data_IF_233962556592
#
_entry.id   IF_233962556592
#
_cell.length_a   1.000
_cell.length_b   1.000
_cell.length_c   1.000
_cell.angle_alpha   90.00
_cell.angle_beta   90.00
_cell.angle_gamma   90.00
#
_symmetry.space_group_name_H-M   'P 1'
#
loop_
_entity.id
_entity.type
_entity.pdbx_description
1 polymer ?
#
# COMPACT_ATOMS: atom_id res chain seq x y z
N UNK A 1 -21.82 4.09 15.20
CA UNK A 1 -21.14 2.87 15.51
C UNK A 1 -21.88 1.65 14.96
N UNK A 2 -23.21 1.32 15.07
CA UNK A 2 -23.85 0.55 14.35
C UNK A 2 -23.50 0.06 12.59
N UNK A 3 -23.40 1.43 12.09
CA UNK A 3 -23.02 1.22 10.11
C UNK A 3 -21.75 1.00 9.96
N UNK A 4 -20.81 1.28 11.11
CA UNK A 4 -18.98 0.77 10.87
C UNK A 4 -19.20 -0.36 11.22
N UNK A 5 -19.88 -1.01 12.36
CA UNK A 5 -20.25 -2.60 12.42
C UNK A 5 -20.72 -3.27 11.49
N UNK A 6 -21.56 -3.35 10.52
CA UNK A 6 -22.59 -3.20 9.67
C UNK A 6 -21.50 -3.50 8.42
N UNK A 7 -20.18 -2.70 8.25
CA UNK A 7 -19.70 -2.59 7.11
C UNK A 7 -18.56 -3.45 7.22
N UNK A 8 -17.87 -3.38 8.63
CA UNK A 8 -17.06 -4.45 8.80
C UNK A 8 -17.60 -5.54 8.02
N UNK A 9 -18.29 -6.22 9.24
CA UNK A 9 -18.96 -7.36 8.76
C UNK A 9 -19.30 -8.19 7.33
N UNK A 10 -20.16 -6.65 6.22
CA UNK A 10 -19.83 -6.98 5.34
C UNK A 10 -18.76 -7.42 4.44
N UNK A 11 -17.79 -6.72 4.60
CA UNK A 11 -16.28 -6.57 4.24
C UNK A 11 -15.62 -8.20 4.70
N UNK A 12 -15.73 -8.60 5.88
CA UNK A 12 -15.21 -9.95 6.62
C UNK A 12 -16.17 -11.29 5.44
N UNK A 13 -17.85 -10.99 5.47
CA UNK A 13 -17.98 -12.24 4.21
C UNK A 13 -18.13 -12.08 3.02
N UNK A 14 -17.79 -10.94 2.42
CA UNK A 14 -17.21 -10.76 0.61
C UNK A 14 -15.85 -11.26 0.32
N UNK A 15 -15.20 -10.93 1.53
CA UNK A 15 -13.52 -11.33 1.84
C UNK A 15 -13.61 -13.47 1.34
N UNK A 16 -14.41 -13.60 2.60
CA UNK A 16 -14.08 -14.99 2.96
C UNK A 16 -15.01 -15.67 1.98
N UNK A 17 -15.99 -15.25 1.36
CA UNK A 17 -16.67 -16.05 0.19
C UNK A 17 -15.87 -15.92 -0.93
N UNK A 18 -15.07 -15.10 -1.39
CA UNK A 18 -13.85 -14.57 -2.29
C UNK A 18 -12.91 -15.57 -2.56
N UNK A 19 -12.14 -15.32 -1.04
CA UNK A 19 -11.16 -16.63 -0.57
C UNK A 19 -11.58 -18.08 -0.76
N UNK A 20 -12.87 -18.20 -0.49
CA UNK A 20 -13.22 -19.64 -0.83
C UNK A 20 -13.15 -20.29 -2.32
N UNK A 21 -13.93 -19.59 -3.26
CA UNK A 21 -14.22 -19.06 -4.45
C UNK A 21 -12.97 -19.85 -4.89
N UNK A 22 -11.71 -18.74 -4.61
CA UNK A 22 -10.43 -18.98 -5.48
C UNK A 22 -9.64 -20.27 -4.77
N UNK A 23 -9.79 -20.49 -3.37
CA UNK A 23 -9.25 -21.77 -3.11
C UNK A 23 -10.12 -23.19 -3.37
N UNK A 24 -11.17 -23.26 -4.07
CA UNK A 24 -12.16 -24.35 -4.99
C UNK A 24 -11.63 -24.05 -6.17
N UNK A 25 -11.20 -22.98 -6.95
CA UNK A 25 -10.68 -22.77 -8.41
C UNK A 25 -9.33 -23.40 -8.25
N UNK A 26 -8.55 -23.30 -7.78
CA UNK A 26 -7.32 -23.70 -7.62
C UNK A 26 -7.34 -25.47 -7.04
N UNK A 27 -7.83 -25.96 -6.59
CA UNK A 27 -7.88 -27.42 -6.47
C UNK A 27 -8.80 -28.61 -7.56
N UNK A 28 -9.28 -27.36 -8.54
CA UNK A 28 -9.51 -28.11 -9.76
C UNK A 28 -8.79 -28.24 -10.89
N UNK A 29 -8.04 -29.48 -10.46
CA UNK A 29 -6.88 -29.47 -11.99
C UNK A 29 -7.42 -29.40 -13.09
N UNK A 30 -6.62 -28.95 -13.97
CA UNK A 30 -7.16 -28.44 -15.24
C UNK A 30 -6.67 -29.38 -15.99
N UNK A 31 -7.77 -30.26 -16.75
CA UNK A 31 -6.69 -31.66 -17.79
C UNK A 31 -5.99 -30.64 -18.65
N UNK A 32 -5.01 -31.79 -18.58
CA UNK A 32 -3.94 -31.53 -19.48
C UNK A 32 -4.05 -31.22 -21.24
N UNK A 33 -4.17 -30.42 -21.93
CA UNK A 33 -3.91 -30.11 -23.74
C UNK A 33 -2.58 -30.68 -23.58
N UNK A 34 -2.67 -32.03 -24.85
CA UNK A 34 -1.41 -32.47 -25.74
C UNK A 34 -0.50 -31.59 -25.73
N UNK A 35 1.08 -31.61 -25.65
CA UNK A 35 1.92 -31.08 -25.64
C UNK A 35 1.89 -31.32 -27.34
N UNK A 36 2.42 -30.51 -28.20
CA UNK A 36 3.27 -30.42 -29.54
C UNK A 36 3.98 -29.60 -29.47
N UNK A 37 5.75 -29.14 -29.37
CA UNK A 37 6.89 -28.68 -30.64
C UNK A 37 6.30 -27.64 -31.18
N UNK A 38 6.96 -26.74 -30.79
CA UNK A 38 8.16 -25.94 -31.42
C UNK A 38 8.89 -24.68 -30.78
N UNK A 39 10.36 -24.80 -30.57
CA UNK A 39 11.00 -23.57 -30.71
C UNK A 39 12.39 -24.51 -30.82
N UNK A 40 13.28 -24.23 -30.94
CA UNK A 40 14.04 -22.66 -31.32
C UNK A 40 15.63 -22.95 -32.06
N UNK A 41 16.23 -21.92 -32.89
CA UNK A 41 17.30 -22.35 -33.83
C UNK A 41 18.11 -21.99 -32.87
N UNK A 42 19.60 -22.52 -32.56
CA UNK A 42 20.57 -22.12 -32.74
C UNK A 42 21.42 -21.92 -33.48
N UNK A 43 22.36 -20.71 -33.93
CA UNK A 43 23.04 -20.82 -35.36
C UNK A 43 24.63 -21.68 -35.23
N UNK A 44 25.01 -22.43 -36.25
CA UNK A 44 26.86 -22.18 -36.51
C UNK A 44 26.89 -22.38 -37.95
N UNK A 45 27.75 -21.48 -38.58
CA UNK A 45 28.31 -21.79 -39.78
C UNK A 45 30.18 -21.63 -40.00
N UNK A 46 30.82 -21.97 -40.74
CA UNK A 46 30.53 -22.81 -41.53
C UNK A 46 31.90 -24.22 -41.55
N UNK A 47 32.88 -23.87 -42.28
CA UNK A 47 32.98 -23.79 -43.90
C UNK A 47 32.41 -25.22 -44.52
N UNK A 48 32.53 -25.27 -46.15
CA UNK A 48 33.62 -26.35 -47.23
C UNK A 48 34.17 -25.63 -48.10
N UNK A 49 35.05 -25.68 -48.39
CA UNK A 49 35.80 -25.50 -49.93
C UNK A 49 35.59 -26.19 -50.91
N UNK A 50 35.44 -25.11 -52.22
CA UNK A 50 35.86 -26.12 -53.78
C UNK A 50 35.10 -26.69 -54.54
N UNK A 51 34.69 -26.27 -55.34
CA UNK A 51 35.14 -26.80 -56.92
C UNK A 51 33.84 -27.85 -56.96
N UNK A 52 33.44 -28.42 -58.22
CA UNK A 52 33.77 -27.99 -59.40
C UNK A 52 32.17 -27.98 -60.22
N UNK A 53 32.28 -27.61 -61.84
CA UNK A 53 31.14 -27.80 -62.76
C UNK A 53 29.83 -27.50 -62.73
N UNK A 54 29.63 -26.40 -63.64
CA UNK A 54 28.08 -26.43 -64.72
C UNK A 54 28.42 -27.04 -65.44
N UNK A 55 26.90 -28.02 -65.87
CA UNK A 55 26.81 -27.57 -67.28
C UNK A 55 25.29 -28.23 -66.72
N UNK A 56 23.89 -27.31 -67.80
CA UNK A 56 22.88 -27.84 -68.17
C UNK A 56 21.75 -27.30 -67.51
N UNK A 57 21.26 -26.25 -67.91
CA UNK A 57 19.61 -26.16 -67.08
C UNK A 57 18.99 -26.99 -69.00
N UNK A 58 17.98 -27.68 -68.53
CA UNK A 58 17.20 -28.12 -69.72
C UNK A 58 15.86 -27.25 -70.09
N UNK A 59 16.89 -26.31 -71.23
CA UNK A 59 15.96 -25.03 -71.70
C UNK A 59 14.88 -26.29 -72.40
N UNK A 60 13.32 -25.52 -72.29
CA UNK A 60 11.96 -26.16 -72.44
C UNK A 60 12.10 -26.47 -74.19
N UNK A 61 12.34 -28.06 -74.75
CA UNK A 61 12.53 -28.84 -75.91
C UNK A 61 11.47 -27.93 -76.79
N UNK A 62 11.87 -27.37 -77.68
CA UNK A 62 10.93 -26.99 -78.71
C UNK A 62 10.66 -28.30 -79.39
N UNK A 63 9.47 -28.68 -79.25
CA UNK A 63 8.48 -29.27 -80.82
C UNK A 63 8.67 -28.99 -81.62
N UNK A 64 9.33 -29.49 -82.51
CA UNK A 64 8.90 -29.06 -83.96
C UNK A 64 8.13 -30.00 -84.49
N UNK A 65 6.64 -30.15 -84.87
CA UNK A 65 5.72 -31.02 -85.50
C UNK A 65 6.28 -31.38 -86.74
N UNK A 66 7.51 -32.06 -86.90
CA UNK A 66 7.71 -32.42 -88.08
C UNK A 66 6.63 -33.86 -88.75
N UNK A 67 5.93 -33.71 -88.74
CA UNK A 67 4.08 -34.19 -89.04
C UNK A 67 3.68 -33.30 -89.58
N UNK A 68 2.29 -33.43 -90.43
CA UNK A 68 1.48 -33.03 -90.55
C UNK A 68 0.07 -32.71 -89.62
N UNK A 69 0.05 -31.85 -88.89
CA UNK A 69 -0.16 -31.99 -87.63
C UNK A 69 -2.35 -31.96 -88.42
N UNK A 70 -3.02 -33.62 -87.94
CA UNK A 70 -4.35 -33.49 -88.06
C UNK A 70 -4.94 -32.34 -87.75
N UNK A 71 -5.82 -32.24 -88.61
CA UNK A 71 -6.95 -30.58 -88.02
C UNK A 71 -7.68 -31.36 -86.90
N UNK A 72 -7.64 -32.68 -86.77
CA UNK A 72 -8.09 -33.40 -85.35
C UNK A 72 -7.37 -33.16 -83.95
N UNK A 73 -6.09 -33.37 -84.40
CA UNK A 73 -4.75 -33.15 -83.44
C UNK A 73 -4.78 -31.93 -82.97
N UNK A 74 -4.76 -30.66 -83.72
CA UNK A 74 -4.75 -29.05 -83.59
C UNK A 74 -6.41 -28.83 -82.35
N UNK A 75 -7.70 -29.65 -83.10
CA UNK A 75 -8.78 -29.19 -82.72
C UNK A 75 -8.58 -30.10 -80.91
N UNK A 76 -7.76 -31.80 -80.55
CA UNK A 76 -7.48 -31.50 -79.14
C UNK A 76 -7.04 -30.77 -78.02
N UNK A 77 -5.50 -30.75 -79.29
CA UNK A 77 -4.92 -29.51 -78.73
C UNK A 77 -5.70 -28.06 -78.25
N UNK A 78 -6.68 -27.75 -79.03
CA UNK A 78 -7.16 -26.77 -78.99
C UNK A 78 -8.12 -26.56 -77.57
N UNK A 79 -8.33 -27.95 -77.06
CA UNK A 79 -9.37 -28.35 -76.25
C UNK A 79 -8.90 -28.51 -74.54
N UNK A 80 -7.39 -29.22 -75.25
CA UNK A 80 -6.84 -29.47 -73.55
C UNK A 80 -6.22 -27.83 -73.29
N UNK A 81 -5.89 -27.02 -74.26
CA UNK A 81 -5.33 -25.71 -73.71
C UNK A 81 -6.64 -24.55 -73.09
N UNK A 82 -7.94 -25.32 -73.54
CA UNK A 82 -9.11 -24.48 -72.76
C UNK A 82 -9.44 -24.90 -71.67
N UNK A 83 -9.16 -26.55 -71.36
CA UNK A 83 -9.19 -27.22 -70.03
C UNK A 83 -8.07 -26.16 -69.12
N UNK A 84 -6.87 -26.08 -69.47
CA UNK A 84 -5.84 -25.77 -69.02
C UNK A 84 -6.38 -24.37 -68.44
N UNK A 85 -6.77 -23.61 -69.64
CA UNK A 85 -7.05 -22.34 -69.13
C UNK A 85 -8.12 -21.89 -67.89
N UNK A 86 -9.23 -22.59 -67.89
CA UNK A 86 -10.31 -23.33 -67.30
C UNK A 86 -9.39 -23.54 -65.60
N UNK A 87 -8.97 -24.66 -65.72
CA UNK A 87 -8.50 -24.65 -64.54
C UNK A 87 -7.73 -23.83 -63.90
N UNK A 88 -6.60 -22.76 -64.57
CA UNK A 88 -5.46 -21.95 -64.08
C UNK A 88 -6.61 -20.85 -63.86
N UNK A 89 -8.03 -20.46 -64.33
CA UNK A 89 -8.86 -19.72 -64.08
C UNK A 89 -9.66 -19.67 -62.39
N UNK A 90 -9.54 -21.17 -62.00
CA UNK A 90 -10.30 -21.72 -61.10
C UNK A 90 -9.04 -21.96 -60.19
N UNK A 91 -7.91 -22.03 -59.98
CA UNK A 91 -6.51 -21.70 -59.40
C UNK A 91 -6.48 -20.42 -58.98
N UNK A 92 -6.42 -19.27 -59.53
CA UNK A 92 -6.64 -17.66 -59.53
C UNK A 92 -8.01 -17.80 -58.61
N UNK A 93 -9.11 -18.26 -58.21
CA UNK A 93 -10.18 -17.65 -57.85
C UNK A 93 -10.16 -18.30 -56.65
N UNK A 94 -9.22 -19.32 -56.28
CA UNK A 94 -8.74 -20.23 -55.23
C UNK A 94 -7.39 -19.20 -54.42
N UNK A 95 -6.79 -18.94 -54.87
CA UNK A 95 -5.91 -17.94 -54.08
C UNK A 95 -5.92 -16.49 -53.73
N UNK A 96 -7.62 -16.11 -54.66
CA UNK A 96 -7.39 -14.82 -54.66
C UNK A 96 -8.64 -14.76 -53.62
N UNK A 97 -9.28 -16.04 -52.85
CA UNK A 97 -10.20 -16.46 -51.53
C UNK A 97 -8.98 -16.40 -50.89
N UNK A 98 -8.46 -17.24 -50.99
CA UNK A 98 -6.98 -17.48 -49.55
C UNK A 98 -6.59 -16.54 -49.11
N UNK A 99 -5.48 -15.43 -50.30
CA UNK A 99 -5.61 -14.59 -49.87
C UNK A 99 -6.63 -13.53 -48.84
N UNK A 100 -7.43 -13.33 -49.56
CA UNK A 100 -8.65 -12.43 -48.68
C UNK A 100 -9.32 -12.70 -47.24
N UNK A 101 -8.81 -14.43 -47.04
CA UNK A 101 -8.86 -14.99 -45.79
C UNK A 101 -8.14 -14.93 -45.13
N UNK A 102 -6.55 -14.80 -45.50
CA UNK A 102 -5.61 -14.55 -44.86
C UNK A 102 -5.52 -12.93 -44.56
N UNK A 103 -5.58 -12.04 -45.47
CA UNK A 103 -5.93 -10.64 -45.22
C UNK A 103 -6.73 -10.34 -43.87
N UNK A 104 -8.06 -11.17 -43.86
CA UNK A 104 -8.87 -11.00 -42.63
C UNK A 104 -8.05 -11.91 -41.74
N UNK A 105 -7.72 -12.60 -41.28
CA UNK A 105 -6.58 -13.19 -40.44
C UNK A 105 -5.85 -12.18 -39.58
N UNK A 106 -5.18 -11.29 -40.68
CA UNK A 106 -4.30 -10.12 -40.17
C UNK A 106 -4.78 -8.72 -39.61
N UNK A 107 -6.09 -8.60 -40.19
CA UNK A 107 -6.41 -7.60 -39.54
C UNK A 107 -6.89 -8.18 -37.79
N UNK A 108 -7.83 -9.36 -37.81
CA UNK A 108 -7.99 -9.38 -36.82
C UNK A 108 -6.83 -9.41 -36.00
N UNK A 109 -5.62 -10.19 -35.94
CA UNK A 109 -4.72 -9.78 -35.36
C UNK A 109 -4.23 -8.91 -34.76
N UNK A 110 -4.34 -8.08 -35.66
CA UNK A 110 -3.33 -6.66 -35.09
C UNK A 110 -4.20 -6.03 -34.59
N UNK A 111 -5.95 -6.43 -34.58
CA UNK A 111 -6.99 -5.48 -33.61
C UNK A 111 -6.92 -6.36 -31.82
N UNK A 112 -6.31 -7.88 -31.97
CA UNK A 112 -6.38 -8.72 -30.80
C UNK A 112 -5.02 -7.96 -30.30
N UNK A 113 -3.81 -7.69 -30.93
CA UNK A 113 -2.65 -7.28 -30.43
C UNK A 113 -3.08 -5.66 -29.83
N UNK A 114 -3.70 -5.20 -30.61
CA UNK A 114 -3.98 -3.53 -29.81
C UNK A 114 -4.62 -3.57 -28.67
N UNK A 115 -5.85 -4.55 -28.93
CA UNK A 115 -6.08 -5.12 -27.37
C UNK A 115 -6.08 -5.33 -26.24
N UNK A 116 -4.86 -5.88 -26.78
CA UNK A 116 -3.67 -6.63 -25.11
C UNK A 116 -3.03 -5.76 -24.92
N UNK A 117 -2.60 -5.00 -26.15
CA UNK A 117 -1.88 -3.76 -26.05
C UNK A 117 -2.19 -2.74 -25.14
N UNK A 118 -3.40 -2.13 -24.81
CA UNK A 118 -4.25 -1.36 -24.30
C UNK A 118 -4.67 -2.21 -23.10
N UNK A 119 -4.56 -3.09 -23.14
CA UNK A 119 -5.03 -3.95 -21.50
C UNK A 119 -3.87 -4.00 -20.83
N UNK A 120 -2.34 -4.22 -21.65
CA UNK A 120 -1.10 -3.65 -20.72
C UNK A 120 -0.97 -2.59 -20.24
N UNK A 121 -1.56 -1.98 -21.37
CA UNK A 121 -1.16 -0.40 -20.51
C UNK A 121 -2.28 -0.07 -19.68
N UNK A 122 -3.27 -1.01 -20.02
CA UNK A 122 -4.31 -0.79 -18.21
C UNK A 122 -3.75 -1.43 -16.93
N UNK A 123 -2.90 -2.30 -17.11
CA UNK A 123 -2.05 -3.10 -16.34
C UNK A 123 -0.99 -2.18 -15.23
N UNK A 124 -0.25 -1.62 -15.95
CA UNK A 124 0.86 -0.33 -15.62
C UNK A 124 0.46 0.52 -14.89
N UNK A 125 -0.71 1.02 -15.13
CA UNK A 125 -1.58 2.10 -14.86
C UNK A 125 -2.46 1.75 -13.39
N UNK A 126 -2.76 0.59 -13.47
CA UNK A 126 -3.36 0.03 -12.10
C UNK A 126 -2.51 -0.37 -11.09
N UNK A 127 -0.90 -1.02 -11.73
CA UNK A 127 0.24 -1.27 -10.73
C UNK A 127 0.59 0.10 -10.30
N UNK A 128 0.75 1.07 -11.11
CA UNK A 128 0.93 2.48 -10.56
C UNK A 128 0.23 2.92 -9.59
N UNK A 129 -0.83 2.73 -9.37
CA UNK A 129 -2.09 3.38 -8.71
C UNK A 129 -1.78 2.51 -7.16
N UNK A 130 -1.65 1.19 -7.53
CA UNK A 130 -1.59 0.63 -6.38
C UNK A 130 -0.40 0.59 -5.54
N UNK A 131 1.29 1.43 -6.37
CA UNK A 131 2.50 1.62 -5.82
C UNK A 131 2.26 2.83 -5.09
N UNK A 132 1.26 3.95 -5.66
CA UNK A 132 0.99 5.44 -4.78
C UNK A 132 0.26 4.89 -3.68
N UNK A 133 -0.88 3.96 -3.90
CA UNK A 133 -1.73 3.65 -2.46
C UNK A 133 -0.32 3.00 -1.45
N UNK A 134 -0.02 1.95 -1.70
CA UNK A 134 1.10 1.31 -1.20
C UNK A 134 1.93 2.74 -0.64
N UNK A 135 2.44 3.44 -1.10
CA UNK A 135 3.54 4.49 -0.30
C UNK A 135 2.73 5.64 0.27
N UNK A 136 1.04 5.90 0.14
CA UNK A 136 0.07 6.35 1.13
C UNK A 136 0.28 5.79 2.40
N UNK A 137 -0.40 4.48 2.46
CA UNK A 137 -0.50 3.36 3.88
C UNK A 137 0.67 3.62 4.59
N UNK A 138 1.94 3.56 3.76
CA UNK A 138 2.92 3.48 4.45
C UNK A 138 3.49 4.56 5.40
N UNK A 139 3.32 5.64 4.37
CA UNK A 139 3.81 7.11 4.95
C UNK A 139 2.19 7.35 6.27
N UNK A 140 1.58 6.69 6.11
CA UNK A 140 0.03 7.35 7.13
C UNK A 140 0.53 6.03 8.15
N UNK A 141 1.20 4.83 8.61
CA UNK A 141 2.10 4.23 9.51
C UNK A 141 2.89 4.99 10.10
N UNK A 142 3.55 4.93 9.42
CA UNK A 142 5.09 6.11 9.94
C UNK A 142 4.71 7.83 10.88
N UNK A 143 3.52 8.20 10.11
CA UNK A 143 2.77 8.74 10.96
C UNK A 143 1.96 8.67 12.27
N UNK A 144 1.67 7.70 12.06
CA UNK A 144 0.38 6.99 13.56
C UNK A 144 1.70 6.55 14.49
N UNK A 145 3.00 5.92 13.93
CA UNK A 145 4.11 5.70 15.10
C UNK A 145 4.63 6.44 15.75
N UNK A 146 4.90 7.62 14.62
CA UNK A 146 5.31 9.07 15.15
C UNK A 146 4.51 9.24 16.41
N UNK A 147 2.79 9.38 15.79
CA UNK A 147 1.94 10.21 16.81
C UNK A 147 1.82 9.59 18.40
N UNK A 148 2.19 8.17 17.94
CA UNK A 148 2.08 7.03 19.56
C UNK A 148 3.05 7.45 20.39
N UNK A 149 4.42 7.48 19.79
CA UNK A 149 5.10 8.37 20.82
C UNK A 149 5.34 9.30 20.92
N UNK A 150 4.32 10.42 20.48
CA UNK A 150 4.44 11.57 21.24
C UNK A 150 3.29 11.37 22.04
N UNK A 151 2.01 10.86 22.20
CA UNK A 151 1.25 10.42 22.75
C UNK A 151 1.87 10.00 24.21
N UNK A 152 2.63 9.04 23.79
CA UNK A 152 3.36 8.27 25.22
C UNK A 152 4.11 9.12 25.84
N UNK A 153 4.95 10.20 25.32
CA UNK A 153 5.85 11.27 25.81
C UNK A 153 4.95 12.30 26.45
N UNK A 154 4.11 11.91 25.78
CA UNK A 154 2.75 13.04 26.90
C UNK A 154 2.38 12.46 27.89
N UNK A 155 1.95 11.18 27.92
CA UNK A 155 1.49 10.74 29.24
C UNK A 155 2.40 10.52 30.07
N UNK A 156 3.46 10.00 29.88
CA UNK A 156 4.59 9.87 30.98
C UNK A 156 4.93 11.16 31.46
N UNK A 157 4.93 12.39 30.65
CA UNK A 157 4.56 13.77 31.44
C UNK A 157 3.44 14.04 32.41
N UNK A 158 2.69 13.57 31.93
CA UNK A 158 1.26 13.53 32.34
C UNK A 158 1.45 13.08 33.64
N UNK A 159 1.71 11.51 33.69
CA UNK A 159 2.01 10.57 34.98
C UNK A 159 2.52 11.40 36.02
N UNK A 160 4.29 12.12 35.54
CA UNK A 160 4.93 12.53 36.43
C UNK A 160 4.67 13.88 37.00
N UNK A 161 3.19 14.81 36.42
CA UNK A 161 2.70 15.55 36.89
C UNK A 161 1.86 15.47 37.99
N UNK A 162 1.13 14.48 37.44
CA UNK A 162 0.40 13.81 38.94
C UNK A 162 0.59 13.31 40.21
N UNK A 163 1.89 12.37 39.70
CA UNK A 163 2.53 12.17 40.97
C UNK A 163 2.91 13.22 42.00
N UNK A 164 3.58 14.09 40.97
CA UNK A 164 3.95 15.84 41.93
C UNK A 164 2.41 16.40 42.40
N UNK A 165 1.17 16.22 41.89
CA UNK A 165 0.15 16.86 42.42
C UNK A 165 -0.78 16.44 43.46
N UNK A 166 -0.40 14.80 43.52
CA UNK A 166 -1.05 13.44 44.10
C UNK A 166 -0.19 13.08 45.26
N UNK A 167 0.91 14.21 45.41
CA UNK A 167 1.88 13.52 46.74
C UNK A 167 1.34 14.32 48.20
N UNK A 168 0.56 13.50 48.93
CA UNK A 168 0.09 13.19 50.06
C UNK A 168 0.24 14.71 50.88
N UNK A 169 -0.78 15.96 51.37
CA UNK A 169 -0.56 16.69 52.08
C UNK A 169 0.29 16.79 52.77
N UNK A 170 0.60 15.54 53.50
CA UNK A 170 1.61 15.20 54.89
C UNK A 170 2.66 15.81 54.31
N UNK A 171 3.31 15.28 52.96
CA UNK A 171 4.94 15.31 52.74
C UNK A 171 5.02 16.78 52.04
N UNK A 172 4.37 17.59 51.53
CA UNK A 172 3.92 18.65 51.15
C UNK A 172 4.55 19.54 52.67
N UNK A 173 3.23 19.43 53.36
CA UNK A 173 3.68 20.30 54.67
C UNK A 173 5.08 19.80 55.34
N UNK A 174 5.86 19.05 55.26
CA UNK A 174 7.22 18.34 55.99
C UNK A 174 7.84 18.78 55.11
N UNK A 175 8.03 18.88 53.32
CA UNK A 175 8.92 19.78 52.89
C UNK A 175 8.46 21.22 53.08
N UNK A 176 7.82 21.77 53.12
CA UNK A 176 7.48 23.32 53.07
C UNK A 176 7.61 23.56 54.98
N UNK A 177 7.64 22.78 55.82
CA UNK A 177 8.14 22.48 57.25
C UNK A 177 9.61 23.35 56.90
N UNK A 178 10.57 22.19 55.90
CA UNK A 178 11.83 22.22 56.45
C UNK A 178 12.82 23.83 55.83
N UNK A 179 12.02 24.43 54.88
CA UNK A 179 11.59 25.98 54.31
C UNK A 179 11.25 27.18 56.01
N UNK A 180 10.14 26.95 55.72
CA UNK A 180 9.95 27.31 57.03
C UNK A 180 10.88 27.65 58.67
N UNK A 181 11.41 26.33 58.74
CA UNK A 181 12.45 26.68 60.12
C UNK A 181 13.64 27.62 59.62
N UNK A 182 13.91 28.41 58.30
CA UNK A 182 15.19 28.11 58.38
C UNK A 182 14.82 30.03 58.11
N UNK A 183 13.43 30.47 57.72
CA UNK A 183 12.83 31.56 57.55
C UNK A 183 13.12 32.89 59.20
N UNK A 184 12.70 33.93 58.63
CA UNK A 184 12.29 34.89 59.60
C UNK A 184 11.20 34.44 60.62
N UNK A 185 10.92 34.81 61.29
CA UNK A 185 9.39 34.84 62.15
C UNK A 185 8.09 35.74 61.03
N UNK A 186 8.60 36.99 61.10
CA UNK A 186 8.23 37.95 60.06
C UNK A 186 7.69 37.73 58.94
N UNK A 187 8.75 37.25 58.10
CA UNK A 187 8.57 36.43 56.77
C UNK A 187 7.66 35.18 56.76
N UNK A 188 7.80 34.20 57.46
CA UNK A 188 6.90 33.21 57.76
C UNK A 188 5.41 33.37 58.38
N UNK A 189 5.21 34.90 58.38
CA UNK A 189 3.91 35.33 58.88
C UNK A 189 3.14 35.99 57.44
N UNK A 190 4.08 36.54 56.87
CA UNK A 190 3.62 37.08 55.77
C UNK A 190 2.93 35.75 54.69
N UNK A 191 4.07 34.80 54.75
CA UNK A 191 3.75 33.52 53.84
C UNK A 191 2.36 32.84 54.18
N UNK A 192 2.32 32.77 55.47
CA UNK A 192 1.34 32.35 56.44
C UNK A 192 -0.42 32.65 56.04
N UNK A 193 -0.28 33.92 55.82
CA UNK A 193 -0.81 35.25 55.57
C UNK A 193 -1.51 34.72 53.94
N UNK A 194 -0.85 34.67 53.24
CA UNK A 194 -0.58 34.34 51.90
C UNK A 194 -1.60 33.17 51.85
N UNK A 195 -1.32 31.62 52.30
CA UNK A 195 -1.60 30.24 51.94
C UNK A 195 -3.46 30.47 52.71
N UNK A 196 -3.52 31.29 53.88
CA UNK A 196 -4.58 31.35 54.43
C UNK A 196 -5.92 32.46 53.23
N UNK A 197 -5.41 33.41 52.93
CA UNK A 197 -5.91 34.58 51.96
C UNK A 197 -6.36 33.55 50.51
N UNK A 198 -5.22 32.65 50.18
CA UNK A 198 -5.73 31.55 48.95
C UNK A 198 -6.38 30.35 49.32
N UNK A 199 -7.25 30.24 50.31
CA UNK A 199 -8.32 29.47 50.82
C UNK A 199 -7.49 28.21 51.29
N UNK A 200 -6.31 28.26 51.68
CA UNK A 200 -5.24 26.95 51.98
C UNK A 200 -4.96 27.23 53.47
N UNK A 201 -6.63 27.48 53.76
CA UNK A 201 -6.15 27.76 55.92
C UNK A 201 -5.83 26.43 56.25
N UNK A 202 -6.62 25.30 55.89
CA UNK A 202 -6.13 23.96 56.61
C UNK A 202 -4.98 23.46 56.34
N UNK A 203 -4.09 23.54 55.29
CA UNK A 203 -2.98 23.79 54.99
C UNK A 203 -1.67 24.68 56.03
N UNK A 204 -1.80 25.51 56.41
CA UNK A 204 -1.47 26.42 56.80
C UNK A 204 -1.62 26.26 58.38
N UNK A 205 -2.36 25.82 59.30
CA UNK A 205 -3.25 25.60 60.24
C UNK A 205 -1.85 23.95 60.43
N UNK A 206 -2.10 23.18 59.55
CA UNK A 206 -1.49 21.65 59.45
C UNK A 206 0.02 21.66 59.68
N UNK A 207 0.79 23.14 58.95
CA UNK A 207 1.97 23.54 59.22
C UNK A 207 2.54 23.80 60.03
N UNK A 208 1.36 24.89 60.81
CA UNK A 208 1.76 25.47 62.21
C UNK A 208 1.49 24.38 63.35
N UNK A 209 0.97 22.90 62.79
CA UNK A 209 0.49 22.00 63.60
C UNK A 209 1.82 21.14 63.58
N UNK A 210 2.49 21.12 62.76
CA UNK A 210 4.37 20.35 62.77
C UNK A 210 5.29 20.95 63.11
N UNK A 211 5.15 22.21 63.71
CA UNK A 211 6.40 23.06 64.09
C UNK A 211 6.25 22.92 65.59
N UNK A 212 8.06 23.73 65.96
CA UNK A 212 7.86 23.50 67.27
C UNK A 212 7.21 24.62 67.89
N UNK A 213 6.63 24.38 69.47
CA UNK A 213 5.88 25.63 69.69
C UNK A 213 6.56 26.89 69.90
N UNK A 214 7.84 26.86 70.46
CA UNK A 214 8.53 28.63 70.59
C UNK A 214 8.62 28.91 68.83
N UNK A 215 8.47 28.21 67.65
CA UNK A 215 8.78 28.96 66.39
C UNK A 215 6.97 29.35 66.10
N UNK A 216 5.99 28.48 66.33
CA UNK A 216 4.55 28.71 66.37
C UNK A 216 4.27 30.03 66.78
N UNK A 217 4.62 30.13 68.27
CA UNK A 217 4.11 31.49 68.74
C UNK A 217 4.73 32.74 68.66
N UNK A 218 5.66 32.35 67.89
CA UNK A 218 6.83 33.20 67.54
C UNK A 218 6.04 33.94 66.17
N UNK A 219 5.62 33.23 64.89
CA UNK A 219 5.42 33.23 63.93
C UNK A 219 3.83 34.31 63.69
N UNK A 220 3.05 33.86 65.43
CA UNK A 220 1.60 34.07 65.32
C UNK A 220 2.05 35.54 65.99
N UNK A 221 2.46 35.55 66.44
CA UNK A 221 2.90 37.26 67.44
C UNK A 221 3.59 38.29 66.61
N UNK A 222 4.05 37.70 65.42
CA UNK A 222 4.12 38.55 64.21
C UNK A 222 3.56 39.03 63.13
N UNK A 223 2.16 37.81 63.74
CA UNK A 223 1.22 38.48 62.31
C UNK A 223 0.31 39.69 63.13
N UNK A 224 -0.02 40.43 62.24
CA UNK A 224 -0.30 42.13 62.52
C UNK A 224 -1.99 41.91 62.01
N UNK A 225 -2.98 40.65 61.98
CA UNK A 225 -4.40 40.66 61.73
C UNK A 225 -5.13 39.23 63.02
N UNK A 226 -5.45 40.01 63.99
CA UNK A 226 -5.65 38.88 65.05
C UNK A 226 -6.76 37.99 64.61
N UNK A 227 -8.10 38.26 63.86
CA UNK A 227 -9.14 37.54 63.04
C UNK A 227 -8.21 36.42 62.77
N UNK A 228 -7.14 36.33 61.64
CA UNK A 228 -6.41 35.58 60.72
C UNK A 228 -5.92 34.29 61.93
N UNK A 229 -5.17 35.00 62.89
CA UNK A 229 -4.73 34.43 64.08
C UNK A 229 -5.73 33.28 65.15
N UNK A 230 -6.54 33.99 64.96
CA UNK A 230 -7.94 32.99 65.89
C UNK A 230 -8.54 32.02 64.92
N UNK A 231 -8.26 32.22 63.51
CA UNK A 231 -8.70 31.07 62.99
C UNK A 231 -8.00 30.39 62.31
N UNK A 232 -7.06 30.47 62.36
CA UNK A 232 -5.90 29.56 62.26
C UNK A 232 -5.15 28.45 63.21
N UNK A 233 -6.12 29.39 64.79
CA UNK A 233 -5.82 28.30 66.27
C UNK A 233 -6.91 27.21 66.06
N UNK A 234 -8.00 28.30 66.00
CA UNK A 234 -9.19 26.84 65.50
C UNK A 234 -8.99 26.04 64.32
N UNK A 235 -8.51 26.39 63.64
CA UNK A 235 -8.34 25.20 62.90
C UNK A 235 -7.14 24.24 63.14
N UNK A 236 -6.24 24.39 64.26
CA UNK A 236 -5.28 23.91 64.87
C UNK A 236 -5.77 22.51 65.73
N UNK A 237 -7.08 23.31 66.12
CA UNK A 237 -7.70 22.76 67.41
C UNK A 237 -8.85 21.78 66.50
N UNK A 238 -8.84 21.45 65.46
CA UNK A 238 -9.88 20.37 64.88
C UNK A 238 -8.98 19.31 63.83
#
# INVERSE_FOLDING_TARGET
>A
MKAIIAAMLTCIIIFGLSAGATHMLMQSDPAEPPEELADGSGESMPPSDTEEVLPGEPMPVSFRPDNDVSVEAVLQMSDSIKRMEQELAEREKKVKRDEARIKLMFDDLTTEQDELKAFSEGIETKLAVLEQLKNEVSTSLAMLDQRKEELDKTKAKIESAEKAETAPMDDRVEDVKSWFANLAPEQASDYLREFANNGKLSFAASLLQKMPDRQKSKILAAMNDPVLVDQLIDALGK
#
